data_IF_945208336719
#
_entry.id   IF_945208336719
#
_cell.length_a   1.000
_cell.length_b   1.000
_cell.length_c   1.000
_cell.angle_alpha   90.00
_cell.angle_beta   90.00
_cell.angle_gamma   90.00
#
_symmetry.space_group_name_H-M   'P 1'
#
loop_
_entity.id
_entity.type
_entity.pdbx_description
1 polymer ?
#
# COMPACT_ATOMS: atom_id res chain seq x y z
N UNK A 1 40.94 -8.03 21.61
CA UNK A 1 40.50 -7.36 19.87
C UNK A 1 39.91 -8.73 19.64
N UNK A 2 38.27 -8.60 19.53
CA UNK A 2 37.57 -9.97 18.63
C UNK A 2 37.12 -9.11 17.24
N UNK A 3 37.61 -9.39 16.54
CA UNK A 3 36.50 -9.12 15.26
C UNK A 3 35.94 -9.93 14.49
N UNK A 4 35.04 -9.52 13.22
CA UNK A 4 34.29 -10.30 12.30
C UNK A 4 33.15 -10.85 12.66
N UNK A 5 32.53 -10.08 11.68
CA UNK A 5 31.02 -10.93 11.78
C UNK A 5 29.96 -9.88 11.18
N UNK A 6 30.19 -9.39 9.78
CA UNK A 6 29.24 -8.70 8.75
C UNK A 6 28.55 -10.04 8.37
N UNK A 7 27.35 -10.19 8.66
CA UNK A 7 26.29 -10.92 8.67
C UNK A 7 25.88 -10.12 7.31
N UNK A 8 25.99 -10.35 6.34
CA UNK A 8 25.29 -9.99 5.05
C UNK A 8 24.04 -10.55 5.03
N UNK A 9 23.34 -9.71 5.49
CA UNK A 9 22.02 -10.46 4.40
C UNK A 9 22.06 -10.65 2.92
N UNK A 10 21.60 -11.67 2.01
CA UNK A 10 21.11 -11.25 0.77
C UNK A 10 20.14 -10.49 0.62
N UNK A 11 20.07 -9.32 0.00
CA UNK A 11 19.05 -8.85 -0.75
C UNK A 11 17.86 -9.30 -0.96
N UNK A 12 16.92 -10.12 -0.24
CA UNK A 12 15.88 -10.92 -0.71
C UNK A 12 15.13 -10.25 -1.81
N UNK A 13 14.80 -10.87 -3.16
CA UNK A 13 14.18 -10.01 -4.41
C UNK A 13 13.19 -9.61 -3.76
N UNK A 14 13.18 -8.24 -3.23
CA UNK A 14 12.23 -7.40 -2.94
C UNK A 14 11.15 -7.22 -4.01
N UNK A 15 10.20 -7.42 -3.92
CA UNK A 15 9.43 -8.14 -4.51
C UNK A 15 8.30 -7.64 -4.35
N UNK A 16 8.47 -5.89 -4.90
CA UNK A 16 7.81 -4.51 -4.80
C UNK A 16 6.51 -4.57 -4.95
N UNK A 17 5.67 -4.83 -4.66
CA UNK A 17 3.91 -5.61 -5.46
C UNK A 17 3.09 -3.78 -5.18
N UNK A 18 2.89 -3.77 -6.28
CA UNK A 18 1.53 -2.83 -6.50
C UNK A 18 0.47 -2.36 -5.54
N UNK A 19 -0.23 -1.69 -5.01
CA UNK A 19 -1.48 -1.69 -4.51
C UNK A 19 -1.96 -0.59 -4.74
N UNK A 20 -3.46 -0.79 -5.23
CA UNK A 20 -4.15 0.74 -4.54
C UNK A 20 -4.93 0.36 -3.33
N UNK A 21 -4.89 1.22 -2.78
CA UNK A 21 -6.38 1.35 -1.34
C UNK A 21 -7.28 2.56 -1.73
N UNK A 22 -8.39 2.15 -1.44
CA UNK A 22 -10.01 3.21 -1.60
C UNK A 22 -10.72 3.65 -0.09
N UNK A 23 -11.24 4.38 -0.19
CA UNK A 23 -11.27 5.08 1.09
C UNK A 23 -12.76 5.91 1.06
N UNK A 24 -13.66 5.66 2.08
CA UNK A 24 -14.65 6.41 2.02
C UNK A 24 -14.68 7.92 2.40
N UNK A 25 -13.20 8.11 2.99
CA UNK A 25 -13.09 9.46 3.31
C UNK A 25 -11.94 9.90 2.91
N UNK A 26 -11.54 11.27 2.66
CA UNK A 26 -10.27 11.94 1.86
C UNK A 26 -8.80 11.72 3.13
N UNK A 27 -9.64 11.92 4.46
CA UNK A 27 -8.72 12.03 5.91
C UNK A 27 -8.27 10.36 5.95
N UNK A 28 -8.69 9.58 5.65
CA UNK A 28 -8.83 8.01 5.59
C UNK A 28 -7.52 7.86 4.70
N UNK A 29 -7.20 8.44 3.88
CA UNK A 29 -6.66 8.22 2.60
C UNK A 29 -5.34 8.61 2.71
N UNK A 30 -5.29 9.87 3.48
CA UNK A 30 -4.14 10.81 3.62
C UNK A 30 -2.92 10.05 5.04
N UNK A 31 -4.27 9.61 6.16
CA UNK A 31 -3.56 9.04 7.29
C UNK A 31 -2.84 7.61 6.67
N UNK A 32 -3.74 6.78 6.22
CA UNK A 32 -3.08 5.92 5.45
C UNK A 32 -1.66 5.90 3.96
N UNK A 33 -1.88 6.76 3.43
CA UNK A 33 -0.65 7.21 2.92
C UNK A 33 0.79 7.90 3.64
N UNK A 34 0.58 8.61 4.58
CA UNK A 34 1.08 8.88 5.58
C UNK A 34 1.45 7.48 6.77
N UNK A 35 1.29 6.34 7.16
CA UNK A 35 1.39 5.85 7.46
C UNK A 35 2.23 4.82 6.80
N UNK A 36 1.87 4.24 5.43
CA UNK A 36 2.64 3.87 4.58
C UNK A 36 3.97 3.83 4.05
N UNK A 37 4.04 5.60 4.10
CA UNK A 37 5.11 6.14 3.96
C UNK A 37 6.17 6.14 5.04
N UNK A 38 5.62 6.25 6.07
CA UNK A 38 6.28 6.28 7.32
C UNK A 38 7.04 4.64 7.58
N UNK A 39 6.33 3.65 7.11
CA UNK A 39 6.62 2.12 7.32
C UNK A 39 8.16 2.05 5.39
N UNK A 40 8.11 3.09 5.01
CA UNK A 40 9.39 3.23 4.27
C UNK A 40 8.11 2.18 2.75
N UNK A 41 7.01 2.35 2.44
CA UNK A 41 6.91 2.15 1.61
C UNK A 41 6.32 3.08 0.84
N UNK A 42 6.02 2.82 -1.17
CA UNK A 42 6.51 4.37 -1.79
C UNK A 42 4.63 4.10 -2.03
N UNK A 43 3.85 5.09 -1.20
CA UNK A 43 2.56 5.65 -0.88
C UNK A 43 2.59 6.91 -1.59
N UNK A 44 1.68 7.19 -2.63
CA UNK A 44 1.28 8.05 -2.86
C UNK A 44 -0.39 8.35 -3.00
N UNK A 45 -1.22 9.68 -2.69
CA UNK A 45 -2.43 10.22 -3.39
C UNK A 45 -2.68 10.02 -4.82
N UNK A 46 -3.77 9.25 -5.44
CA UNK A 46 -4.16 9.80 -6.85
C UNK A 46 -5.70 9.83 -6.91
N UNK A 47 -6.10 10.68 -7.88
CA UNK A 47 -7.40 10.76 -8.43
C UNK A 47 -7.87 8.78 -8.57
N UNK A 48 -8.73 8.54 -8.99
CA UNK A 48 -9.32 7.30 -8.83
C UNK A 48 -9.31 7.03 -10.05
N UNK A 49 -8.58 5.74 -10.89
CA UNK A 49 -8.33 5.82 -12.33
C UNK A 49 -10.18 5.17 -12.58
N UNK A 50 -10.98 5.69 -13.58
CA UNK A 50 -12.21 5.47 -13.93
C UNK A 50 -12.64 3.45 -13.97
N UNK A 51 -11.67 2.95 -13.93
CA UNK A 51 -11.82 1.67 -14.27
C UNK A 51 -12.46 1.54 -12.77
N UNK A 52 -11.99 1.62 -11.39
CA UNK A 52 -12.16 1.64 -9.95
C UNK A 52 -13.30 2.98 -9.47
N UNK A 53 -14.22 2.38 -9.23
CA UNK A 53 -15.46 3.35 -8.48
C UNK A 53 -15.11 3.39 -7.31
N UNK A 54 -14.30 4.54 -6.27
CA UNK A 54 -14.08 4.85 -5.04
C UNK A 54 -15.01 6.35 -4.91
N UNK A 55 -15.94 5.96 -3.38
CA UNK A 55 -17.03 7.01 -2.44
C UNK A 55 -15.93 8.47 -2.70
N UNK A 56 -15.21 8.47 -2.25
CA UNK A 56 -13.94 9.39 -2.33
C UNK A 56 -13.36 10.36 -3.55
N UNK A 57 -13.68 9.85 -4.75
CA UNK A 57 -13.51 10.24 -5.74
C UNK A 57 -11.21 9.93 -5.83
N UNK A 58 -10.78 9.76 -4.55
CA UNK A 58 -9.07 9.82 -4.23
C UNK A 58 -9.11 8.26 -3.68
N UNK A 59 -7.76 7.94 -4.25
CA UNK A 59 -7.44 6.87 -3.98
C UNK A 59 -5.55 6.82 -3.67
N UNK A 60 -5.20 5.62 -2.56
CA UNK A 60 -4.10 5.91 -2.64
C UNK A 60 -3.75 4.49 -3.22
N UNK A 61 -2.25 4.60 -4.31
CA UNK A 61 -1.15 4.04 -4.68
C UNK A 61 -0.25 4.03 -3.93
N UNK A 62 0.32 2.77 -3.57
CA UNK A 62 1.51 2.47 -2.76
C UNK A 62 2.45 1.17 -3.04
N UNK A 63 3.37 1.45 -3.04
CA UNK A 63 3.88 0.01 -3.37
C UNK A 63 5.43 -0.39 -2.18
N UNK A 64 4.82 -1.75 -1.88
CA UNK A 64 5.48 -2.49 -0.82
C UNK A 64 6.07 -4.07 -0.88
N UNK A 65 6.26 -4.56 -0.57
CA UNK A 65 6.74 -5.83 -0.12
C UNK A 65 5.63 -6.64 0.26
N UNK A 66 4.44 -6.42 1.34
CA UNK A 66 3.30 -6.56 1.50
C UNK A 66 2.12 -5.56 1.53
N UNK A 67 1.10 -5.97 1.51
CA UNK A 67 -0.27 -5.45 1.25
C UNK A 67 -0.45 -4.22 2.42
N UNK A 68 0.18 -4.43 3.66
CA UNK A 68 0.38 -3.60 4.86
C UNK A 68 -1.38 -3.03 5.11
N UNK A 69 -1.52 -4.18 5.38
CA UNK A 69 -3.34 -4.35 5.54
C UNK A 69 -3.43 -3.80 7.18
N UNK A 70 -2.27 -4.09 8.01
CA UNK A 70 -2.24 -3.54 9.35
C UNK A 70 -2.30 -2.26 9.14
N UNK A 71 -1.82 -1.64 8.23
CA UNK A 71 -1.21 -0.18 8.13
C UNK A 71 -2.73 0.88 8.06
N UNK A 72 -3.27 0.23 7.46
CA UNK A 72 -4.88 0.55 6.77
C UNK A 72 -5.84 1.10 7.67
N UNK A 73 -6.47 2.27 7.78
CA UNK A 73 -6.88 3.19 8.09
C UNK A 73 -8.52 2.36 8.85
N UNK A 74 -9.34 2.34 9.58
CA UNK A 74 -10.55 1.45 9.79
C UNK A 74 -11.64 1.79 8.58
N UNK A 75 -11.39 3.47 8.28
CA UNK A 75 -12.40 3.31 7.08
C UNK A 75 -11.95 3.22 5.80
N UNK A 76 -10.83 2.61 5.94
CA UNK A 76 -10.77 2.08 4.19
C UNK A 76 -11.49 1.29 3.75
N UNK A 77 -12.15 1.44 2.15
CA UNK A 77 -13.30 0.95 1.59
C UNK A 77 -12.99 -0.28 0.87
N UNK A 78 -11.84 -0.34 -0.05
CA UNK A 78 -11.27 -1.79 -0.90
C UNK A 78 -9.39 -1.00 -0.81
N UNK A 79 -8.82 -2.35 -0.73
CA UNK A 79 -7.67 -3.00 -1.06
C UNK A 79 -7.22 -3.86 -2.35
N UNK A 80 -7.06 -3.25 -3.42
CA UNK A 80 -6.45 -3.98 -4.57
C UNK A 80 -4.80 -4.25 -4.42
N UNK A 81 -4.42 -5.31 -4.68
CA UNK A 81 -3.27 -5.53 -5.74
C UNK A 81 -3.17 -5.63 -6.89
N UNK A 82 -2.40 -4.52 -7.85
CA UNK A 82 -1.96 -4.82 -8.66
C UNK A 82 -0.93 -5.22 -8.77
N UNK A 83 -0.88 -6.20 -10.16
CA UNK A 83 0.02 -7.76 -11.41
C UNK A 83 -0.06 -6.97 -12.71
N UNK A 84 0.31 -5.96 -12.94
CA UNK A 84 0.48 -5.74 -14.23
C UNK A 84 -0.75 -5.29 -14.83
N UNK A 85 -1.27 -5.49 -15.14
CA UNK A 85 -2.94 -5.04 -15.97
C UNK A 85 -3.99 -5.99 -15.17
N UNK A 86 -3.63 -6.78 -13.83
CA UNK A 86 -4.96 -7.48 -12.91
C UNK A 86 -5.14 -6.62 -11.98
N UNK A 87 -6.01 -6.12 -11.16
CA UNK A 87 -6.35 -6.03 -9.94
C UNK A 87 -6.92 -6.72 -9.54
N UNK A 88 -6.32 -7.59 -8.27
CA UNK A 88 -7.34 -7.83 -7.25
C UNK A 88 -7.36 -7.74 -6.15
N UNK A 89 -8.90 -7.66 -5.88
CA UNK A 89 -9.15 -7.85 -4.21
C UNK A 89 -8.69 -7.94 -3.25
N UNK A 90 -7.80 -7.80 -2.01
CA UNK A 90 -7.34 -8.32 -1.19
C UNK A 90 -8.25 -8.13 0.23
N UNK A 91 -8.84 -6.95 -0.28
CA UNK A 91 -9.99 -6.46 1.30
C UNK A 91 -10.69 -5.57 0.73
N UNK A 92 -11.82 -5.61 1.61
CA UNK A 92 -13.33 -5.23 1.64
C UNK A 92 -13.70 -4.76 3.07
N UNK A 93 -13.99 -3.70 3.21
CA UNK A 93 -14.67 -3.13 4.04
C UNK A 93 -15.25 -2.47 3.62
N UNK A 94 -16.79 -3.04 4.41
CA UNK A 94 -18.19 -2.61 3.76
C UNK A 94 -18.37 -1.11 4.95
#
# INVERSE_FOLDING_TARGET
MRGGGGTGLPPVPEQVSSYIATFHTHLSALLTCQSLTACGAAARMMPVPRKLSASCGTCVSYQADSPLLEQMDTDVERVFAVDGDSYTLLLENE
#
